data_IF_675278828349
#
_entry.id   IF_675278828349
#
_cell.length_a   1.000
_cell.length_b   1.000
_cell.length_c   1.000
_cell.angle_alpha   90.00
_cell.angle_beta   90.00
_cell.angle_gamma   90.00
#
_symmetry.space_group_name_H-M   'P 1'
#
loop_
_entity.id
_entity.type
_entity.pdbx_description
1 polymer ?
#
# COMPACT_ATOMS: atom_id res chain seq x y z
N UNK A 1 49.48 21.69 -49.00
CA UNK A 1 48.79 21.98 -47.13
C UNK A 1 48.45 20.74 -46.26
N UNK A 2 49.01 21.11 -45.05
CA UNK A 2 49.22 20.50 -43.67
C UNK A 2 48.20 20.10 -43.31
N UNK A 3 47.28 18.60 -43.14
CA UNK A 3 46.33 18.37 -42.15
C UNK A 3 47.06 17.54 -41.05
N UNK A 4 46.82 18.31 -39.82
CA UNK A 4 46.68 17.91 -38.28
C UNK A 4 45.69 17.11 -38.49
N UNK A 5 45.25 16.16 -37.83
CA UNK A 5 43.78 15.49 -37.22
C UNK A 5 44.20 14.21 -35.86
N UNK A 6 44.09 14.68 -34.91
CA UNK A 6 44.27 13.36 -33.73
C UNK A 6 43.44 12.60 -33.71
N UNK A 7 44.02 11.50 -32.66
CA UNK A 7 43.22 10.67 -32.65
C UNK A 7 42.06 10.66 -31.53
N UNK A 8 41.37 9.89 -31.52
CA UNK A 8 40.26 9.26 -30.49
C UNK A 8 40.33 7.84 -30.04
N UNK A 9 40.31 7.67 -28.74
CA UNK A 9 40.44 6.61 -27.94
C UNK A 9 38.98 5.71 -27.80
N UNK A 10 39.58 4.44 -28.06
CA UNK A 10 38.63 3.25 -28.50
C UNK A 10 37.67 2.76 -26.79
N UNK A 11 36.41 3.45 -26.36
CA UNK A 11 35.94 2.93 -25.47
C UNK A 11 35.12 1.24 -25.72
N UNK A 12 35.42 0.41 -24.59
CA UNK A 12 35.07 -0.78 -24.49
C UNK A 12 33.62 -1.11 -24.71
N UNK A 13 32.95 -1.78 -25.04
CA UNK A 13 31.20 -1.85 -25.18
C UNK A 13 31.25 -2.77 -24.09
N UNK A 14 30.21 -2.19 -23.31
CA UNK A 14 29.94 -2.88 -21.46
C UNK A 14 28.60 -4.04 -22.09
N UNK A 15 28.62 -5.21 -22.35
CA UNK A 15 27.55 -6.25 -22.38
C UNK A 15 27.16 -6.57 -21.04
N UNK A 16 25.91 -6.29 -21.23
CA UNK A 16 24.81 -6.81 -20.11
C UNK A 16 23.88 -7.82 -20.43
N UNK A 17 24.33 -9.31 -20.19
CA UNK A 17 23.76 -10.08 -19.71
C UNK A 17 22.13 -10.27 -19.46
N UNK A 18 21.54 -10.32 -20.03
CA UNK A 18 20.07 -10.85 -20.17
C UNK A 18 19.91 -12.03 -19.96
N UNK A 19 19.26 -12.87 -19.07
CA UNK A 19 19.16 -14.22 -18.83
C UNK A 19 17.51 -14.78 -18.85
N UNK A 20 17.36 -14.86 -20.53
CA UNK A 20 16.14 -15.67 -20.62
C UNK A 20 15.92 -16.98 -20.30
N UNK A 21 14.92 -17.84 -19.62
CA UNK A 21 14.98 -19.20 -19.54
C UNK A 21 13.31 -19.22 -19.96
N UNK A 22 13.04 -20.03 -20.87
CA UNK A 22 11.81 -20.71 -21.50
C UNK A 22 12.09 -21.96 -21.70
N UNK A 23 11.06 -22.62 -20.79
CA UNK A 23 10.58 -24.13 -20.97
C UNK A 23 9.39 -23.77 -21.24
N UNK A 24 9.04 -24.69 -22.42
CA UNK A 24 7.32 -25.79 -22.66
C UNK A 24 6.25 -26.02 -22.70
N UNK A 25 5.08 -25.32 -22.81
CA UNK A 25 3.79 -26.00 -22.33
C UNK A 25 3.88 -27.62 -22.73
N UNK A 26 3.28 -28.38 -21.96
CA UNK A 26 2.29 -29.47 -21.96
C UNK A 26 1.25 -29.55 -21.24
N UNK A 27 0.24 -30.52 -21.92
CA UNK A 27 -1.55 -30.12 -21.53
C UNK A 27 -1.77 -30.86 -20.03
N UNK A 28 -2.77 -30.47 -19.80
CA UNK A 28 -4.08 -30.73 -18.91
C UNK A 28 -3.92 -32.42 -17.96
N UNK A 29 -4.73 -32.73 -16.58
CA UNK A 29 -6.24 -32.04 -17.47
C UNK A 29 -6.96 -31.38 -16.13
N UNK A 30 -7.75 -31.02 -16.10
CA UNK A 30 -9.14 -30.51 -15.54
C UNK A 30 -9.71 -31.44 -14.21
N UNK A 31 -9.41 -30.90 -13.30
CA UNK A 31 -9.93 -30.87 -12.13
C UNK A 31 -11.23 -30.73 -11.03
N UNK A 32 -12.07 -31.13 -11.37
CA UNK A 32 -13.27 -30.45 -10.62
C UNK A 32 -13.51 -30.83 -9.33
N UNK A 33 -13.46 -29.17 -8.69
CA UNK A 33 -13.17 -29.87 -7.42
C UNK A 33 -14.77 -29.23 -6.99
N UNK A 34 -15.45 -30.23 -6.14
CA UNK A 34 -16.39 -30.03 -5.60
C UNK A 34 -16.65 -29.29 -4.18
N UNK A 35 -17.63 -28.15 -3.70
CA UNK A 35 -17.25 -27.64 -2.68
C UNK A 35 -17.41 -27.90 -1.14
N UNK A 36 -17.08 -28.99 -0.83
CA UNK A 36 -16.64 -29.35 0.36
C UNK A 36 -15.46 -29.98 0.60
N UNK A 37 -14.06 -29.67 0.34
CA UNK A 37 -12.95 -28.94 1.12
C UNK A 37 -12.49 -27.77 1.01
N UNK A 38 -12.48 -27.11 2.12
CA UNK A 38 -11.77 -26.12 2.74
C UNK A 38 -10.70 -26.00 3.33
N UNK A 39 -9.27 -25.97 2.55
CA UNK A 39 -8.29 -25.37 3.05
C UNK A 39 -8.49 -24.26 4.02
N UNK A 40 -8.12 -24.79 5.69
CA UNK A 40 -8.07 -23.25 6.14
C UNK A 40 -7.16 -21.97 6.26
N UNK A 41 -8.26 -21.26 6.48
CA UNK A 41 -7.90 -19.78 6.00
C UNK A 41 -6.60 -20.04 7.23
N UNK A 42 -5.31 -19.73 6.84
CA UNK A 42 -3.77 -19.36 7.34
C UNK A 42 -4.21 -17.72 7.52
N UNK A 43 -3.81 -17.93 9.43
CA UNK A 43 -3.80 -16.46 9.75
C UNK A 43 -2.54 -15.98 9.41
N UNK A 44 -2.30 -14.83 8.90
CA UNK A 44 -1.02 -14.84 8.91
C UNK A 44 -0.45 -14.23 10.63
N UNK A 45 0.15 -15.04 11.31
CA UNK A 45 0.85 -14.59 12.55
C UNK A 45 1.61 -13.67 12.48
N UNK A 46 1.42 -12.29 12.13
CA UNK A 46 1.96 -11.11 12.82
C UNK A 46 1.93 -11.24 14.34
N UNK A 47 2.05 -12.07 15.31
CA UNK A 47 2.06 -11.46 16.63
C UNK A 47 3.32 -11.24 17.10
N UNK A 48 2.78 -9.79 16.79
CA UNK A 48 4.17 -8.63 17.41
C UNK A 48 4.20 -9.35 19.47
N UNK A 49 3.38 -10.11 19.61
CA UNK A 49 3.51 -10.73 21.13
C UNK A 49 4.34 -11.52 21.21
N UNK A 50 4.70 -12.42 20.43
CA UNK A 50 6.12 -13.17 20.91
C UNK A 50 7.13 -12.91 20.71
N UNK A 51 7.93 -11.90 20.62
CA UNK A 51 9.05 -11.13 20.82
C UNK A 51 9.45 -10.19 22.11
N UNK A 52 8.30 -11.10 23.19
CA UNK A 52 8.20 -9.53 24.39
C UNK A 52 9.77 -10.12 25.30
N UNK A 53 10.50 -9.43 25.70
CA UNK A 53 11.49 -9.35 26.37
C UNK A 53 12.78 -10.06 26.81
N UNK A 54 12.70 -11.48 26.07
CA UNK A 54 13.92 -12.34 26.64
C UNK A 54 15.03 -12.37 25.81
N UNK A 55 14.44 -11.59 24.38
CA UNK A 55 15.74 -11.69 23.44
C UNK A 55 16.20 -10.40 23.63
N UNK A 56 15.73 -9.21 23.94
CA UNK A 56 15.95 -7.79 23.96
C UNK A 56 17.36 -7.50 25.08
N UNK A 57 17.73 -9.06 26.05
CA UNK A 57 18.67 -8.76 26.71
C UNK A 57 19.77 -9.18 25.92
N UNK A 58 19.54 -10.39 25.75
CA UNK A 58 20.68 -11.30 24.84
C UNK A 58 21.40 -10.53 23.38
N UNK A 59 20.43 -9.56 22.64
CA UNK A 59 20.93 -8.91 21.98
C UNK A 59 21.40 -7.79 22.01
N UNK A 60 21.67 -7.21 23.13
CA UNK A 60 22.34 -5.60 23.68
C UNK A 60 23.87 -6.25 23.91
N UNK A 61 23.89 -7.45 24.20
CA UNK A 61 25.05 -8.08 24.28
C UNK A 61 26.30 -7.84 23.32
N UNK A 62 25.75 -8.52 21.78
CA UNK A 62 25.93 -8.85 20.94
C UNK A 62 26.10 -7.78 19.82
N UNK A 63 25.62 -6.14 20.27
CA UNK A 63 26.03 -5.19 19.42
C UNK A 63 27.03 -4.17 20.31
N UNK A 64 27.87 -3.89 19.34
CA UNK A 64 29.31 -3.15 20.16
C UNK A 64 28.53 -1.93 19.70
N UNK A 65 29.39 -0.73 20.66
CA UNK A 65 29.10 0.59 21.09
C UNK A 65 28.13 1.18 19.84
N UNK A 66 27.09 1.62 19.66
CA UNK A 66 26.54 2.23 18.76
C UNK A 66 26.35 3.33 19.15
N UNK A 67 26.77 4.41 17.74
CA UNK A 67 27.14 5.29 17.56
C UNK A 67 25.92 6.74 17.10
N UNK A 68 26.03 7.73 17.65
CA UNK A 68 24.85 8.23 16.91
C UNK A 68 25.33 9.21 15.45
N UNK A 69 24.55 10.17 15.03
CA UNK A 69 25.15 10.83 13.97
C UNK A 69 25.93 12.22 14.77
N UNK A 70 25.97 12.11 15.84
CA UNK A 70 26.60 13.46 17.09
C UNK A 70 27.95 12.85 17.33
N UNK A 71 28.33 11.33 17.57
CA UNK A 71 29.52 10.93 18.01
C UNK A 71 29.11 10.65 19.20
N UNK A 72 27.99 10.27 19.91
CA UNK A 72 27.87 9.98 21.07
C UNK A 72 27.33 8.45 21.00
N UNK A 73 27.43 7.95 22.45
CA UNK A 73 27.15 6.50 22.44
C UNK A 73 25.97 6.27 22.85
N UNK A 74 25.29 5.74 21.88
CA UNK A 74 23.76 5.27 21.69
C UNK A 74 22.88 4.11 22.29
N UNK A 75 22.20 4.59 23.84
CA UNK A 75 22.08 3.29 24.46
C UNK A 75 20.58 3.00 23.46
N UNK A 76 19.71 1.60 23.33
CA UNK A 76 19.05 1.43 23.12
C UNK A 76 17.77 1.32 24.29
N UNK A 77 16.96 2.13 24.24
CA UNK A 77 16.45 2.11 25.08
C UNK A 77 15.09 0.83 25.83
N UNK A 78 15.39 0.41 26.40
CA UNK A 78 14.73 -0.83 26.86
C UNK A 78 13.03 -0.30 27.50
N UNK A 79 12.12 0.15 26.46
CA UNK A 79 10.74 0.48 26.68
C UNK A 79 9.59 -1.43 26.21
N UNK A 80 9.14 -1.62 27.19
CA UNK A 80 8.45 -1.86 26.88
C UNK A 80 6.90 -1.67 25.86
N UNK A 81 6.16 -2.79 25.30
CA UNK A 81 5.03 -2.19 24.18
C UNK A 81 4.20 -1.23 25.17
N UNK A 82 4.09 -2.42 26.80
CA UNK A 82 2.97 -1.56 27.52
C UNK A 82 3.28 -0.31 27.68
N UNK A 83 4.50 0.13 27.83
CA UNK A 83 4.82 1.24 28.69
C UNK A 83 4.87 2.54 27.60
N UNK A 84 5.15 1.80 26.22
CA UNK A 84 4.65 3.21 25.66
C UNK A 84 3.51 3.68 25.01
N UNK A 85 2.56 2.18 25.09
CA UNK A 85 1.20 2.44 24.52
C UNK A 85 0.26 2.78 26.43
N UNK A 86 0.73 3.25 27.28
CA UNK A 86 0.19 3.81 28.66
C UNK A 86 0.61 4.65 28.46
N UNK A 87 2.26 5.80 27.70
CA UNK A 87 2.49 6.97 27.18
C UNK A 87 1.45 7.59 26.33
N UNK A 88 0.58 7.64 25.66
CA UNK A 88 -0.49 7.68 24.48
C UNK A 88 -1.77 8.03 25.63
N UNK A 89 -2.51 9.15 25.68
CA UNK A 89 -3.86 9.80 26.17
C UNK A 89 -4.92 8.85 25.87
N UNK A 90 -5.48 8.26 26.81
CA UNK A 90 -6.78 7.42 26.07
C UNK A 90 -7.99 8.13 25.34
N UNK A 91 -8.04 9.24 24.99
CA UNK A 91 -9.01 9.91 23.78
C UNK A 91 -8.13 9.40 22.49
N UNK A 92 -6.88 9.06 22.71
CA UNK A 92 -6.43 8.41 21.10
C UNK A 92 -6.98 7.06 20.71
N UNK A 93 -7.16 6.55 21.98
CA UNK A 93 -7.72 5.11 21.30
C UNK A 93 -9.52 5.19 20.78
N UNK A 94 -9.78 5.91 21.24
CA UNK A 94 -11.67 6.57 21.08
C UNK A 94 -11.59 6.69 19.60
N UNK A 95 -12.34 5.24 18.72
CA UNK A 95 -12.79 4.87 17.34
C UNK A 95 -14.73 5.16 17.22
N UNK A 96 -14.20 6.52 16.25
CA UNK A 96 -15.71 6.57 16.01
C UNK A 96 -16.03 6.16 14.49
N UNK A 97 -16.89 5.13 14.63
CA UNK A 97 -17.13 4.52 13.30
C UNK A 97 -18.13 5.23 13.15
N UNK A 98 -19.03 6.49 13.27
CA UNK A 98 -19.96 7.71 12.70
C UNK A 98 -19.17 8.43 11.89
N UNK A 99 -17.56 9.02 12.35
CA UNK A 99 -16.86 9.89 11.80
C UNK A 99 -16.49 9.01 10.37
N UNK A 100 -16.15 7.72 10.23
CA UNK A 100 -15.91 6.75 9.30
C UNK A 100 -17.01 6.38 8.20
N UNK A 101 -18.26 6.18 8.36
CA UNK A 101 -19.16 6.29 7.57
C UNK A 101 -19.45 7.98 7.23
N UNK A 102 -19.38 8.77 7.67
CA UNK A 102 -19.56 9.99 7.15
C UNK A 102 -18.65 10.11 6.13
N UNK A 103 -17.25 9.19 6.27
CA UNK A 103 -16.39 9.67 4.81
C UNK A 103 -17.18 9.01 3.89
N UNK A 104 -17.57 7.83 4.27
CA UNK A 104 -17.78 5.90 2.98
C UNK A 104 -19.16 6.95 2.36
N UNK A 105 -19.90 7.55 3.11
CA UNK A 105 -20.93 8.35 2.19
C UNK A 105 -20.51 9.38 1.61
N UNK A 106 -19.76 10.22 1.72
CA UNK A 106 -19.02 11.63 1.54
C UNK A 106 -18.60 11.15 -0.14
N UNK A 107 -17.78 9.82 0.11
CA UNK A 107 -17.24 9.25 -1.19
C UNK A 107 -17.36 8.92 -1.97
N UNK A 108 -19.03 8.22 -1.60
CA UNK A 108 -19.89 7.79 -2.63
C UNK A 108 -20.98 8.46 -3.19
N UNK A 109 -20.99 9.95 -2.52
CA UNK A 109 -22.31 10.83 -3.10
C UNK A 109 -20.93 11.45 -3.98
N UNK A 110 -19.62 11.80 -3.75
CA UNK A 110 -18.59 12.57 -4.75
C UNK A 110 -18.36 11.40 -5.98
N UNK A 111 -18.11 9.83 -5.89
CA UNK A 111 -17.89 9.15 -7.14
C UNK A 111 -19.67 9.03 -7.85
N UNK A 112 -21.00 9.27 -6.87
CA UNK A 112 -21.94 9.63 -7.85
C UNK A 112 -22.32 10.53 -8.73
N UNK A 113 -21.76 11.91 -8.22
CA UNK A 113 -21.89 13.14 -8.49
C UNK A 113 -21.42 13.53 -9.89
N UNK A 114 -19.48 12.97 -9.07
CA UNK A 114 -18.77 12.97 -10.57
C UNK A 114 -18.94 12.50 -11.78
N UNK A 115 -19.46 10.74 -11.05
CA UNK A 115 -19.70 10.07 -12.55
C UNK A 115 -21.31 10.56 -13.34
N UNK A 116 -22.10 11.20 -12.34
CA UNK A 116 -23.35 11.81 -13.89
C UNK A 116 -22.95 12.69 -14.42
N UNK A 117 -22.28 14.00 -13.50
CA UNK A 117 -21.51 14.43 -14.38
C UNK A 117 -20.93 14.29 -15.73
N UNK A 118 -20.14 13.55 -15.52
CA UNK A 118 -18.87 13.19 -16.59
C UNK A 118 -20.07 12.49 -17.58
N UNK A 119 -20.83 11.36 -16.88
CA UNK A 119 -21.27 10.76 -18.05
C UNK A 119 -22.40 11.84 -19.23
N UNK A 120 -23.24 12.56 -18.89
CA UNK A 120 -24.53 13.04 -19.28
C UNK A 120 -24.26 14.16 -19.72
N UNK A 121 -22.85 15.11 -19.56
CA UNK A 121 -22.36 16.73 -19.63
C UNK A 121 -21.01 16.20 -20.90
N UNK A 122 -19.99 15.21 -20.62
CA UNK A 122 -19.37 15.19 -21.54
C UNK A 122 -19.08 13.78 -22.64
N UNK A 123 -20.69 14.70 -23.71
CA UNK A 123 -20.77 14.09 -24.66
C UNK A 123 -20.23 15.16 -25.81
N UNK A 124 -20.31 14.53 -27.08
CA UNK A 124 -20.08 15.21 -28.19
C UNK A 124 -21.07 16.11 -28.66
N UNK A 125 -22.59 16.88 -27.90
CA UNK A 125 -23.34 17.41 -28.42
C UNK A 125 -22.74 18.64 -27.30
N UNK A 126 -22.31 18.70 -25.90
CA UNK A 126 -22.25 19.67 -24.99
C UNK A 126 -20.66 19.98 -25.64
N UNK A 127 -19.81 19.17 -25.75
CA UNK A 127 -18.14 19.29 -26.12
C UNK A 127 -18.11 18.60 -27.62
N UNK A 128 -17.91 19.42 -28.48
CA UNK A 128 -17.29 18.93 -30.03
C UNK A 128 -16.03 18.56 -29.75
N UNK A 129 -15.44 19.08 -29.23
CA UNK A 129 -13.45 18.84 -29.23
C UNK A 129 -13.45 17.65 -28.61
N UNK A 130 -12.80 16.75 -29.55
CA UNK A 130 -12.38 15.24 -29.08
C UNK A 130 -11.28 15.06 -27.98
N UNK A 131 -10.63 16.46 -27.91
CA UNK A 131 -9.19 16.47 -27.08
C UNK A 131 -9.52 17.03 -26.12
N UNK A 132 -10.43 18.23 -26.34
CA UNK A 132 -10.87 18.25 -24.49
C UNK A 132 -11.72 17.21 -23.94
N UNK A 133 -12.36 16.43 -24.70
CA UNK A 133 -13.24 15.51 -23.87
C UNK A 133 -12.54 14.15 -23.54
N UNK A 134 -11.28 14.34 -24.12
CA UNK A 134 -10.25 12.99 -23.73
C UNK A 134 -9.60 13.36 -22.13
N UNK A 135 -9.30 14.85 -22.13
CA UNK A 135 -8.90 15.35 -21.04
C UNK A 135 -9.81 15.45 -19.43
N UNK A 136 -10.97 15.60 -20.22
CA UNK A 136 -11.91 15.56 -19.47
C UNK A 136 -12.35 14.15 -18.66
N UNK A 137 -12.23 13.55 -19.39
CA UNK A 137 -12.48 11.84 -18.94
C UNK A 137 -11.03 11.10 -18.33
N UNK A 138 -10.24 11.86 -18.84
CA UNK A 138 -8.68 11.51 -17.88
C UNK A 138 -8.70 11.87 -16.63
N UNK A 139 -9.39 13.69 -16.18
CA UNK A 139 -9.34 14.16 -15.00
C UNK A 139 -10.65 13.05 -14.23
N UNK A 140 -11.58 12.98 -14.74
CA UNK A 140 -12.83 11.90 -13.92
C UNK A 140 -12.23 10.82 -13.52
N UNK A 141 -11.46 9.69 -14.31
CA UNK A 141 -10.63 8.95 -14.40
C UNK A 141 -9.88 9.28 -12.93
N UNK A 142 -8.79 10.41 -12.71
CA UNK A 142 -8.49 10.47 -11.60
C UNK A 142 -9.09 11.15 -10.52
N UNK A 143 -9.94 11.87 -10.29
CA UNK A 143 -10.94 11.91 -9.46
C UNK A 143 -11.47 10.59 -8.57
N UNK A 144 -12.53 9.51 -9.25
CA UNK A 144 -12.84 8.39 -9.39
C UNK A 144 -11.76 7.60 -8.81
N UNK A 145 -10.49 7.63 -9.00
CA UNK A 145 -8.99 6.92 -8.51
C UNK A 145 -9.14 7.95 -7.30
N UNK A 146 -9.10 8.74 -6.72
CA UNK A 146 -8.56 9.45 -5.16
C UNK A 146 -9.90 9.05 -4.71
N UNK A 147 -11.34 9.18 -4.86
CA UNK A 147 -12.50 8.86 -4.11
C UNK A 147 -12.53 7.25 -3.86
N UNK A 148 -12.08 6.27 -4.67
CA UNK A 148 -12.01 5.03 -4.43
C UNK A 148 -10.99 4.69 -4.07
N UNK A 149 -9.71 4.87 -3.53
CA UNK A 149 -8.60 5.23 -2.64
C UNK A 149 -9.00 5.50 -1.24
N UNK A 150 -9.63 6.27 -1.19
CA UNK A 150 -10.26 6.87 0.47
C UNK A 150 -11.02 5.48 1.06
N UNK A 151 -12.05 5.20 -0.26
CA UNK A 151 -12.91 4.04 0.01
C UNK A 151 -12.04 2.73 0.59
N UNK A 152 -11.26 2.26 -0.27
CA UNK A 152 -10.24 1.11 -0.07
C UNK A 152 -9.61 1.24 1.01
N UNK A 153 -8.92 2.68 1.63
CA UNK A 153 -8.03 2.72 2.78
C UNK A 153 -9.28 2.39 4.03
N UNK A 154 -10.40 2.77 4.25
CA UNK A 154 -11.17 2.62 5.11
C UNK A 154 -11.53 1.62 5.57
N UNK A 155 -11.79 0.62 4.11
CA UNK A 155 -12.08 -1.28 4.59
C UNK A 155 -10.52 -1.66 5.05
N UNK A 156 -9.68 -1.36 4.58
CA UNK A 156 -8.18 -1.77 4.83
C UNK A 156 -8.46 -1.39 6.81
N UNK A 157 -8.28 -0.33 7.22
CA UNK A 157 -8.78 -0.40 8.63
C UNK A 157 -9.79 -0.98 9.08
N UNK A 158 -11.04 -0.90 8.60
CA UNK A 158 -11.85 -2.17 8.88
C UNK A 158 -11.04 -3.67 9.65
N UNK A 159 -10.42 -4.05 8.54
CA UNK A 159 -9.29 -5.58 8.81
C UNK A 159 -8.63 -5.09 9.77
N UNK A 160 -8.47 -4.40 10.20
CA UNK A 160 -7.55 -4.18 11.39
C UNK A 160 -8.08 -3.41 12.32
N UNK A 161 -9.24 -3.68 12.59
CA UNK A 161 -10.24 -3.87 13.68
C UNK A 161 -10.33 -2.41 13.84
N UNK A 162 -9.92 -0.97 13.58
CA UNK A 162 -9.60 0.60 13.85
C UNK A 162 -10.66 0.87 13.33
N UNK A 163 -11.96 0.76 12.85
CA UNK A 163 -12.97 1.52 11.96
C UNK A 163 -13.76 1.71 13.29
N UNK A 164 -14.08 0.75 14.06
CA UNK A 164 -15.16 0.75 15.31
C UNK A 164 -14.49 -0.03 16.38
N UNK A 165 -15.08 0.02 17.34
CA UNK A 165 -15.20 -0.49 18.62
C UNK A 165 -15.96 -2.13 18.90
N UNK A 166 -16.42 -2.31 17.65
CA UNK A 166 -17.29 -3.23 17.54
C UNK A 166 -16.72 -4.15 16.21
N UNK A 167 -16.19 -5.00 17.03
CA UNK A 167 -15.69 -6.25 15.79
C UNK A 167 -16.69 -6.50 14.72
N UNK A 168 -17.85 -6.63 15.08
CA UNK A 168 -18.49 -7.29 14.26
C UNK A 168 -19.14 -6.57 13.03
N UNK A 169 -19.06 -4.92 13.60
CA UNK A 169 -19.34 -4.07 12.49
C UNK A 169 -18.20 -3.69 11.61
N UNK A 170 -17.13 -3.95 12.19
CA UNK A 170 -15.54 -3.93 11.26
C UNK A 170 -15.43 -5.01 10.26
N UNK A 171 -15.98 -6.42 10.65
CA UNK A 171 -15.97 -7.81 10.07
C UNK A 171 -17.17 -7.09 8.73
N UNK A 172 -18.78 -6.54 8.94
CA UNK A 172 -19.40 -6.38 8.18
C UNK A 172 -19.29 -5.50 7.24
N UNK A 173 -18.72 -4.10 7.28
CA UNK A 173 -18.30 -3.24 6.35
C UNK A 173 -17.51 -3.30 4.96
#
# INVERSE_FOLDING_TARGET
>A
MASTTALPAQRLPVQRTVTDYSVASSSAPSQVVSPADSPRNSPSTTSLSSLGSEDGEVLKDQRGTLIDTYGNEFKIPDYTIKQIRDAIPAHCFERSAATGFYYIFRDIACIATTFILAHNFVTPEYIPSTPVRAGLWALYTVLQGLFGTGLWVIAHECGHQAFSPSKTLNDTV
#
